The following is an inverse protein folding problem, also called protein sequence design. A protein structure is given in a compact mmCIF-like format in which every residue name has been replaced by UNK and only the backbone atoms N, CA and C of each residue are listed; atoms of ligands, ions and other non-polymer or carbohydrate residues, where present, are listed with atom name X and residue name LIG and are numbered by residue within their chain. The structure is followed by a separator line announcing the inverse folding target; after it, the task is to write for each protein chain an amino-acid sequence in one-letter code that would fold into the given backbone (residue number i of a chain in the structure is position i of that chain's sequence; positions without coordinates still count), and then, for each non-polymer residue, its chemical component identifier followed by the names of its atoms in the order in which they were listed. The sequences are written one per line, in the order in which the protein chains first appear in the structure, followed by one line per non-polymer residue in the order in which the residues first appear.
data_IF_722372965108
#
_entry.id   IF_722372965108
#
_cell.length_a   1.000
_cell.length_b   1.000
_cell.length_c   1.000
_cell.angle_alpha   90.00
_cell.angle_beta   90.00
_cell.angle_gamma   90.00
#
_symmetry.space_group_name_H-M   'P 1'
#
loop_
_entity.id
_entity.type
_entity.pdbx_description
1 polymer ?
#
# COMPACT_ATOMS: atom_id res chain seq x y z
N UNK A 1 6.42 -15.79 8.31
CA UNK A 1 7.29 -15.13 8.04
C UNK A 1 7.33 -15.23 6.18
N UNK A 2 7.31 -14.52 5.83
CA UNK A 2 7.97 -14.61 4.23
C UNK A 2 9.02 -15.53 4.52
N UNK A 3 9.58 -16.31 3.13
CA UNK A 3 10.65 -16.82 2.72
C UNK A 3 11.35 -15.53 2.04
N UNK A 4 12.64 -15.26 2.75
CA UNK A 4 13.80 -14.43 1.93
C UNK A 4 13.45 -15.02 0.01
N UNK A 5 13.30 -14.21 -0.28
CA UNK A 5 12.98 -14.75 -1.77
C UNK A 5 14.26 -13.96 -2.80
N UNK A 6 14.92 -14.70 -3.48
CA UNK A 6 16.54 -14.62 -3.65
C UNK A 6 16.30 -15.15 -5.15
N UNK A 7 16.60 -14.22 -6.24
CA UNK A 7 16.53 -14.03 -7.70
C UNK A 7 17.59 -14.37 -8.47
N UNK A 8 18.17 -14.44 -9.28
CA UNK A 8 19.40 -14.78 -9.83
C UNK A 8 19.70 -13.46 -10.83
N UNK A 9 19.00 -12.78 -11.54
CA UNK A 9 18.34 -11.64 -12.18
C UNK A 9 18.88 -10.38 -10.94
N UNK A 10 19.94 -9.76 -10.87
CA UNK A 10 20.39 -8.64 -10.28
C UNK A 10 18.41 -7.46 -9.85
N UNK A 11 18.34 -7.02 -11.51
CA UNK A 11 16.91 -6.34 -11.35
C UNK A 11 15.93 -6.95 -10.57
N UNK A 12 15.52 -7.94 -11.07
CA UNK A 12 15.00 -8.58 -10.68
C UNK A 12 14.25 -9.15 -8.95
N UNK A 13 15.43 -9.38 -8.57
CA UNK A 13 16.19 -9.55 -7.50
C UNK A 13 15.72 -7.91 -6.41
N UNK A 14 16.11 -6.83 -6.90
CA UNK A 14 16.25 -6.12 -6.13
C UNK A 14 14.50 -5.48 -6.36
N UNK A 15 13.58 -5.74 -7.51
CA UNK A 15 12.53 -5.53 -7.28
C UNK A 15 11.41 -6.43 -6.27
N UNK A 16 12.03 -7.36 -5.94
CA UNK A 16 11.50 -8.36 -4.48
C UNK A 16 11.86 -8.05 -3.77
N UNK A 17 13.04 -7.56 -3.11
CA UNK A 17 13.44 -6.66 -2.13
C UNK A 17 12.98 -5.90 -1.58
N UNK A 18 12.43 -5.08 -2.49
CA UNK A 18 12.18 -3.34 -2.19
C UNK A 18 10.37 -4.21 -2.17
N UNK A 19 9.35 -5.16 -2.72
CA UNK A 19 7.94 -5.40 -2.36
C UNK A 19 8.41 -5.84 -0.83
N UNK A 20 9.26 -6.96 -0.30
CA UNK A 20 9.42 -7.47 0.64
C UNK A 20 9.71 -6.92 2.01
N UNK A 21 10.62 -5.38 1.86
CA UNK A 21 10.93 -4.03 2.46
C UNK A 21 9.25 -3.63 3.10
N UNK A 22 8.61 -3.60 1.89
CA UNK A 22 7.00 -2.98 2.26
C UNK A 22 5.96 -4.45 3.26
N UNK A 23 6.15 -5.38 2.95
CA UNK A 23 5.96 -6.31 3.91
C UNK A 23 6.54 -6.90 4.93
N UNK A 24 7.22 -6.52 4.90
CA UNK A 24 8.30 -6.68 6.52
C UNK A 24 7.69 -5.18 7.43
N UNK A 25 7.80 -4.35 6.92
CA UNK A 25 7.15 -2.95 7.68
C UNK A 25 5.97 -3.11 7.77
N UNK A 26 4.78 -4.17 7.18
CA UNK A 26 3.78 -3.56 7.37
C UNK A 26 3.60 -4.92 8.46
N UNK A 27 4.21 -5.67 8.58
CA UNK A 27 4.26 -6.85 9.85
C UNK A 27 4.87 -6.05 11.10
N UNK A 28 5.87 -5.10 11.00
CA UNK A 28 6.34 -4.71 12.05
C UNK A 28 5.03 -3.97 12.48
N UNK A 29 4.53 -3.03 11.85
CA UNK A 29 3.47 -2.07 12.94
C UNK A 29 2.24 -2.77 12.87
N UNK A 30 2.05 -3.56 11.80
CA UNK A 30 0.34 -4.12 12.12
C UNK A 30 -0.14 -4.98 12.74
N UNK A 31 0.79 -6.33 12.49
CA UNK A 31 1.04 -7.40 13.15
C UNK A 31 0.34 -8.50 11.88
N UNK A 32 -0.08 -7.89 11.12
CA UNK A 32 -0.81 -8.40 10.31
C UNK A 32 -0.82 -7.48 8.83
N UNK A 33 -1.36 -8.30 7.59
CA UNK A 33 -1.71 -7.82 6.90
C UNK A 33 -0.33 -7.67 5.44
N UNK A 34 0.75 -8.67 5.43
CA UNK A 34 1.63 -8.71 4.75
C UNK A 34 1.36 -9.14 3.57
N UNK A 35 0.44 -10.37 3.26
CA UNK A 35 -0.32 -10.55 1.42
C UNK A 35 -1.13 -9.49 0.96
N UNK A 36 -1.86 -8.55 1.84
CA UNK A 36 -2.29 -7.56 1.19
C UNK A 36 -1.45 -6.15 1.10
N UNK A 37 -0.45 -6.04 1.33
CA UNK A 37 0.40 -5.33 1.18
C UNK A 37 1.03 -5.47 -0.12
N UNK A 38 2.01 -7.18 -0.24
CA UNK A 38 2.39 -7.61 -1.07
C UNK A 38 1.52 -6.81 -2.42
N UNK A 39 0.18 -7.46 -2.68
CA UNK A 39 -0.47 -7.21 -3.62
C UNK A 39 -1.13 -5.85 -4.10
N UNK A 40 -1.19 -5.59 -3.26
CA UNK A 40 -1.16 -3.49 -3.23
C UNK A 40 -0.01 -2.80 -3.78
N UNK A 41 1.10 -3.48 -3.26
CA UNK A 41 2.12 -2.78 -4.01
C UNK A 41 2.61 -3.41 -5.24
N UNK A 42 2.44 -4.37 -5.55
CA UNK A 42 2.44 -4.89 -6.78
C UNK A 42 1.43 -3.79 -7.75
N UNK A 43 0.12 -3.38 -7.80
CA UNK A 43 -1.25 -2.86 -8.35
C UNK A 43 -0.35 -1.52 -8.08
N UNK A 44 0.40 -1.06 -7.15
CA UNK A 44 0.67 0.62 -7.60
C UNK A 44 1.65 0.41 -8.42
N UNK A 45 2.55 -0.23 -8.27
CA UNK A 45 3.67 -0.52 -9.17
C UNK A 45 3.90 -0.15 -10.60
N UNK A 46 2.22 -1.64 -11.17
CA UNK A 46 1.71 -1.62 -12.43
C UNK A 46 1.34 -0.49 -12.86
N UNK A 47 0.63 0.38 -11.84
CA UNK A 47 -0.27 1.72 -12.32
C UNK A 47 0.71 2.85 -12.73
N UNK A 48 1.27 2.82 -11.73
CA UNK A 48 2.38 4.00 -11.46
C UNK A 48 3.44 3.95 -12.98
N UNK A 49 3.59 3.24 -13.59
CA UNK A 49 4.52 2.09 -14.38
C UNK A 49 3.46 2.77 -15.77
N UNK A 50 2.32 2.12 -15.91
CA UNK A 50 0.91 2.65 -17.13
C UNK A 50 0.65 4.24 -17.28
N UNK A 51 0.93 5.01 -15.93
CA UNK A 51 0.75 6.26 -16.34
C UNK A 51 1.93 7.16 -16.44
N UNK A 52 3.08 6.71 -15.78
CA UNK A 52 4.59 6.80 -16.77
C UNK A 52 4.60 6.47 -18.25
N UNK A 53 4.14 5.17 -18.97
CA UNK A 53 4.30 5.25 -20.32
C UNK A 53 3.74 6.44 -20.67
N UNK A 54 2.12 6.71 -20.01
CA UNK A 54 1.08 7.64 -20.83
C UNK A 54 1.82 9.34 -20.90
N UNK A 55 3.18 9.55 -20.55
CA UNK A 55 3.26 10.76 -20.50
C UNK A 55 3.07 11.54 -18.73
N UNK A 56 2.43 11.12 -18.04
CA UNK A 56 2.36 11.27 -16.71
C UNK A 56 3.57 11.81 -16.13
N UNK A 57 3.98 13.15 -15.41
CA UNK A 57 4.83 13.34 -14.47
C UNK A 57 5.20 12.92 -13.22
N UNK A 58 5.91 11.75 -13.44
CA UNK A 58 5.72 11.62 -11.90
C UNK A 58 6.13 11.94 -10.76
N UNK A 59 6.41 13.10 -10.33
CA UNK A 59 6.31 14.11 -9.18
C UNK A 59 4.72 14.79 -9.70
N UNK A 60 4.35 14.63 -10.26
CA UNK A 60 2.91 14.86 -9.92
C UNK A 60 1.39 14.30 -9.65
N UNK A 61 2.32 12.74 -10.14
CA UNK A 61 1.21 11.65 -10.04
C UNK A 61 1.25 11.39 -8.52
N UNK A 62 2.57 10.96 -7.83
CA UNK A 62 2.71 11.01 -6.29
C UNK A 62 2.07 11.44 -5.65
N UNK A 63 2.18 13.12 -5.89
CA UNK A 63 1.95 13.69 -5.18
C UNK A 63 0.12 13.94 -4.93
N UNK A 64 -0.67 13.69 -5.99
CA UNK A 64 -2.17 13.06 -6.25
C UNK A 64 -2.15 12.12 -5.79
N UNK A 65 -1.68 10.86 -5.79
CA UNK A 65 -1.89 9.70 -5.23
C UNK A 65 -2.04 9.29 -3.87
N UNK A 66 -0.95 10.33 -3.42
CA UNK A 66 -0.45 10.19 -1.50
C UNK A 66 -2.14 11.20 -0.95
N UNK A 67 -1.86 12.60 -1.63
CA UNK A 67 -3.40 13.09 -0.98
C UNK A 67 -4.40 12.70 -1.29
N UNK A 68 -4.57 11.68 -2.55
CA UNK A 68 -5.80 11.21 -2.56
C UNK A 68 -6.33 9.97 -1.63
N UNK A 69 -5.35 9.01 -1.06
CA UNK A 69 -5.05 8.21 -0.21
C UNK A 69 -5.19 8.67 1.06
N UNK A 70 -4.79 9.65 1.47
CA UNK A 70 -5.12 10.70 2.81
C UNK A 70 -6.60 10.95 2.95
N UNK A 71 -6.79 11.50 1.80
CA UNK A 71 -8.70 12.10 2.18
C UNK A 71 -9.60 10.85 2.35
N UNK A 72 -9.03 9.63 1.56
CA UNK A 72 -9.93 8.26 1.73
C UNK A 72 -9.44 7.94 2.94
N UNK A 73 -8.53 7.42 3.27
CA UNK A 73 -8.24 6.94 5.36
C UNK A 73 -9.13 8.21 5.65
N UNK A 74 -8.87 9.49 5.73
CA UNK A 74 -9.72 10.82 6.23
C UNK A 74 -11.09 9.85 6.75
N UNK A 75 -11.19 10.11 5.47
CA UNK A 75 -13.44 9.32 5.11
C UNK A 75 -13.53 8.13 5.73
N UNK A 76 -12.76 7.17 5.67
CA UNK A 76 -12.75 5.97 6.43
C UNK A 76 -13.00 5.82 8.00
N UNK A 77 -11.45 7.10 8.47
CA UNK A 77 -11.90 7.17 9.44
C UNK A 77 -12.96 7.59 10.44
N UNK A 78 -13.74 8.51 9.75
CA UNK A 78 -14.64 9.06 10.14
C UNK A 78 -16.21 8.34 9.98
N UNK A 79 -16.12 7.21 9.22
CA UNK A 79 -17.18 6.29 8.97
C UNK A 79 -17.20 5.07 10.24
N UNK A 80 -15.60 4.73 10.49
CA UNK A 80 -15.73 3.95 11.61
C UNK A 80 -15.64 4.72 13.14
N UNK A 81 -15.43 5.83 13.36
CA UNK A 81 -15.68 6.25 14.56
C UNK A 81 -17.43 6.49 14.63
N UNK A 82 -18.35 6.89 13.74
CA UNK A 82 -19.52 6.53 13.49
C UNK A 82 -20.25 5.38 14.43
N UNK A 83 -19.78 4.29 13.59
CA UNK A 83 -20.09 2.98 14.22
C UNK A 83 -20.05 2.42 15.46
N UNK A 84 -18.22 2.83 15.69
CA UNK A 84 -18.50 2.43 17.27
C UNK A 84 -19.05 3.10 18.48
N UNK A 85 -19.36 4.45 17.66
CA UNK A 85 -20.72 5.47 18.61
C UNK A 85 -22.07 4.64 18.14
N UNK A 86 -22.61 4.39 17.27
CA UNK A 86 -24.21 3.78 16.99
C UNK A 86 -24.11 1.95 17.85
N UNK A 87 -23.14 1.78 18.34
CA UNK A 87 -22.68 0.04 18.91
C UNK A 87 -23.17 0.63 20.16
N UNK A 88 -22.28 1.56 21.19
CA UNK A 88 -22.57 2.28 22.00
C UNK A 88 -23.89 2.24 22.48
N UNK A 89 -24.56 3.20 21.78
CA UNK A 89 -26.02 3.28 21.91
C UNK A 89 -27.00 2.05 21.77
N UNK A 90 -26.18 1.26 21.14
CA UNK A 90 -27.12 -0.31 21.00
C UNK A 90 -26.95 -1.12 21.94
N UNK A 91 -26.39 -1.01 23.27
CA UNK A 91 -25.91 -1.65 24.43
C UNK A 91 -27.15 -0.84 25.64
#
# INVERSE_FOLDING_TARGET
MLKKIELEDPYENMGAKLVQEVANKTNEIAGDGTTTATVLAQAMIQEGLKNVTSGATQLVYDKVSTKQLKLLLKRYMKILKKLKIKMKLRK
#
